data_IF_997157194565
#
_entry.id   IF_997157194565
#
_cell.length_a   1.000
_cell.length_b   1.000
_cell.length_c   1.000
_cell.angle_alpha   90.00
_cell.angle_beta   90.00
_cell.angle_gamma   90.00
#
_symmetry.space_group_name_H-M   'P 1'
#
loop_
_entity.id
_entity.type
_entity.pdbx_description
1 polymer ?
#
# COMPACT_ATOMS: atom_id res chain seq x y z
N UNK A 1 -1.08 -6.81 -11.42
CA UNK A 1 0.24 -7.32 -10.71
C UNK A 1 0.65 -5.96 -10.20
N UNK A 2 0.45 -5.85 -8.64
CA UNK A 2 1.32 -4.65 -8.47
C UNK A 2 3.29 -5.47 -8.33
N UNK A 3 3.79 -4.69 -8.43
CA UNK A 3 5.49 -5.05 -7.60
C UNK A 3 5.88 -3.26 -7.23
N UNK A 4 6.62 -4.04 -5.78
CA UNK A 4 7.35 -2.55 -5.19
C UNK A 4 7.89 -2.77 -4.32
N UNK A 5 8.87 -1.82 -4.14
CA UNK A 5 10.10 -2.13 -3.14
C UNK A 5 9.82 -1.29 -1.63
N UNK A 6 9.84 -2.24 -0.40
CA UNK A 6 9.74 -1.45 0.95
C UNK A 6 10.70 -1.01 1.55
N UNK A 7 10.91 -0.58 2.21
CA UNK A 7 12.00 0.02 3.39
C UNK A 7 11.92 0.57 4.57
N UNK A 8 12.17 0.64 5.23
CA UNK A 8 11.79 1.28 7.04
C UNK A 8 12.74 2.44 7.08
N UNK A 9 11.97 3.36 7.62
CA UNK A 9 12.66 4.88 8.09
C UNK A 9 13.01 5.23 9.29
N UNK A 10 14.29 4.91 10.00
CA UNK A 10 14.50 5.68 11.12
C UNK A 10 14.67 6.29 11.97
N UNK A 11 14.63 7.88 10.88
CA UNK A 11 14.91 9.44 10.71
C UNK A 11 14.52 10.05 9.92
N UNK A 12 13.81 11.21 10.78
CA UNK A 12 12.42 11.92 9.84
C UNK A 12 13.27 12.29 8.80
N UNK A 13 14.25 13.06 9.61
CA UNK A 13 15.40 13.60 8.41
C UNK A 13 15.99 13.50 7.25
N UNK A 14 15.91 12.14 7.23
CA UNK A 14 16.46 11.03 6.22
C UNK A 14 14.79 11.28 4.91
N UNK A 15 13.87 11.68 5.23
CA UNK A 15 12.80 11.73 4.42
C UNK A 15 12.82 13.10 3.88
N UNK A 16 13.26 14.37 3.98
CA UNK A 16 13.91 15.78 3.56
C UNK A 16 14.76 15.60 2.56
N UNK A 17 15.78 14.77 3.19
CA UNK A 17 16.91 14.33 1.98
C UNK A 17 16.58 13.83 1.04
N UNK A 18 15.70 12.60 1.10
CA UNK A 18 15.36 11.47 -0.37
C UNK A 18 14.46 13.00 -1.22
N UNK A 19 13.54 13.60 -0.87
CA UNK A 19 12.67 14.43 -1.47
C UNK A 19 13.76 15.48 -1.96
N UNK A 20 15.05 15.99 -1.35
CA UNK A 20 15.56 17.04 -1.86
C UNK A 20 16.38 16.04 -2.81
N UNK A 21 16.93 14.80 -3.18
CA UNK A 21 18.11 14.54 -3.75
C UNK A 21 18.10 14.95 -5.00
N UNK A 22 19.26 15.59 -5.50
CA UNK A 22 19.67 15.66 -6.87
C UNK A 22 19.71 15.13 -7.67
N UNK A 23 19.31 13.52 -8.10
CA UNK A 23 18.86 12.76 -9.08
C UNK A 23 17.57 12.36 -8.75
N UNK A 24 16.67 11.97 -8.07
CA UNK A 24 15.53 11.97 -7.84
C UNK A 24 14.98 13.10 -8.30
N UNK A 25 15.20 14.63 -7.69
CA UNK A 25 14.80 16.09 -8.50
C UNK A 25 14.59 15.56 -10.17
N UNK A 26 15.68 15.36 -10.51
CA UNK A 26 16.48 15.53 -12.43
C UNK A 26 15.12 14.19 -12.85
N UNK A 27 15.03 13.30 -12.33
CA UNK A 27 14.01 12.52 -12.55
C UNK A 27 12.45 12.81 -12.28
N UNK A 28 12.06 13.32 -11.60
CA UNK A 28 11.07 13.37 -10.95
C UNK A 28 10.27 13.91 -12.20
N UNK A 29 8.58 13.44 -12.84
CA UNK A 29 8.39 14.55 -12.85
C UNK A 29 8.03 15.94 -12.57
N UNK A 30 7.33 16.65 -13.26
CA UNK A 30 7.06 18.25 -13.13
C UNK A 30 5.59 17.91 -12.57
N UNK A 31 5.44 18.71 -10.93
CA UNK A 31 4.42 18.77 -10.30
C UNK A 31 3.95 17.40 -9.90
N UNK A 32 4.94 16.63 -10.05
CA UNK A 32 4.31 15.43 -9.28
C UNK A 32 4.20 14.94 -7.68
N UNK A 33 4.93 16.10 -7.23
CA UNK A 33 5.08 16.09 -5.91
C UNK A 33 3.69 16.25 -4.83
N UNK A 34 3.07 15.32 -3.84
CA UNK A 34 1.82 15.56 -3.63
C UNK A 34 2.01 14.90 -2.06
N UNK A 35 1.31 15.78 -1.38
CA UNK A 35 1.22 15.12 0.25
C UNK A 35 -0.35 14.71 0.33
N UNK A 36 -0.29 13.73 0.95
CA UNK A 36 -1.93 12.74 1.07
C UNK A 36 -2.44 12.34 2.71
N UNK A 37 -3.31 12.82 2.98
CA UNK A 37 -3.89 12.43 4.21
C UNK A 37 -4.30 11.48 3.68
N UNK A 38 -4.35 9.85 4.25
CA UNK A 38 -4.36 8.44 3.98
C UNK A 38 -5.26 7.82 5.18
N UNK A 39 -6.49 7.26 5.05
CA UNK A 39 -7.20 6.55 5.59
C UNK A 39 -7.75 5.02 5.22
N UNK A 40 -7.46 3.93 5.67
CA UNK A 40 -7.31 2.84 5.00
C UNK A 40 -8.02 1.81 6.23
N UNK A 41 -9.22 1.39 5.82
CA UNK A 41 -10.01 -0.01 6.86
C UNK A 41 -9.73 -1.01 6.19
N UNK A 42 -8.73 -2.20 6.58
CA UNK A 42 -9.07 -3.49 6.50
C UNK A 42 -10.29 -4.55 6.88
N UNK A 43 -10.58 -4.98 6.16
CA UNK A 43 -12.16 -5.59 6.16
C UNK A 43 -11.95 -7.52 5.90
N UNK A 44 -12.70 -8.09 6.73
CA UNK A 44 -12.55 -9.83 6.53
C UNK A 44 -13.51 -10.18 7.61
N UNK A 45 -14.02 -11.08 6.98
CA UNK A 45 -15.29 -12.32 8.14
C UNK A 45 -14.76 -12.13 9.59
N UNK A 46 -15.52 -12.30 10.42
CA UNK A 46 -15.29 -12.70 11.46
C UNK A 46 -14.46 -14.20 12.10
N UNK A 47 -14.61 -14.98 11.11
CA UNK A 47 -13.78 -16.00 11.16
C UNK A 47 -12.50 -15.73 10.27
N UNK A 48 -12.29 -14.67 9.73
CA UNK A 48 -10.71 -14.65 8.97
C UNK A 48 -11.19 -15.36 7.73
N UNK A 49 -11.67 -15.39 6.92
CA UNK A 49 -11.64 -15.99 5.72
C UNK A 49 -11.01 -15.25 4.40
N UNK A 50 -10.65 -14.29 3.85
CA UNK A 50 -10.20 -13.61 3.03
C UNK A 50 -8.49 -13.99 3.64
N UNK A 51 -8.18 -13.23 5.21
CA UNK A 51 -6.50 -13.84 5.15
C UNK A 51 -6.79 -15.30 5.20
N UNK A 52 -7.14 -16.43 5.23
CA UNK A 52 -6.90 -17.45 5.53
C UNK A 52 -6.82 -17.87 4.00
N UNK A 53 -7.61 -17.65 2.95
CA UNK A 53 -7.48 -17.66 1.71
C UNK A 53 -6.34 -16.64 0.64
N UNK A 54 -5.49 -15.94 1.66
CA UNK A 54 -4.15 -15.17 1.33
C UNK A 54 -4.68 -13.83 0.94
N UNK A 55 -6.00 -13.41 1.14
CA UNK A 55 -6.28 -11.78 0.32
C UNK A 55 -6.84 -10.95 1.24
N UNK A 56 -6.33 -9.75 1.33
CA UNK A 56 -6.57 -8.79 1.54
C UNK A 56 -7.70 -7.14 1.06
N UNK A 57 -8.47 -7.28 1.61
CA UNK A 57 -9.42 -6.03 1.51
C UNK A 57 -9.55 -4.94 2.47
N UNK A 58 -9.25 -3.72 1.48
CA UNK A 58 -9.41 -2.32 2.05
C UNK A 58 -10.13 -1.75 1.29
N UNK A 59 -10.90 -0.30 2.00
CA UNK A 59 -11.36 0.71 1.57
C UNK A 59 -10.27 1.91 1.86
N UNK A 60 -9.78 2.62 1.08
CA UNK A 60 -8.84 3.53 1.46
C UNK A 60 -9.80 4.75 1.05
N UNK A 61 -9.57 6.09 1.88
CA UNK A 61 -9.74 7.85 1.40
C UNK A 61 -8.06 8.18 1.39
N UNK A 62 -8.13 8.63 0.19
CA UNK A 62 -6.89 9.49 -0.55
C UNK A 62 -7.66 10.75 -0.51
N UNK A 63 -6.96 11.60 0.30
CA UNK A 63 -7.59 13.01 0.37
C UNK A 63 -8.94 12.99 0.18
N UNK A 64 -9.75 13.36 -0.77
CA UNK A 64 -11.39 13.18 -1.10
C UNK A 64 -11.30 12.06 -1.88
N UNK A 65 -10.99 11.26 -2.15
CA UNK A 65 -11.28 9.90 -2.93
C UNK A 65 -11.26 9.09 -2.41
N UNK A 66 -11.93 8.00 -2.73
CA UNK A 66 -12.41 6.50 -2.30
C UNK A 66 -11.75 5.59 -2.77
N UNK A 67 -10.88 4.45 -2.47
CA UNK A 67 -10.51 3.31 -3.37
C UNK A 67 -11.08 2.23 -2.69
N UNK A 68 -11.95 0.81 -2.59
CA UNK A 68 -11.91 0.15 -2.62
C UNK A 68 -10.95 -1.06 -3.30
N UNK A 69 -9.93 -1.88 -2.50
CA UNK A 69 -8.84 -2.40 -3.31
C UNK A 69 -8.79 -3.87 -2.45
N UNK A 70 -8.47 -4.80 -3.60
CA UNK A 70 -8.43 -6.26 -3.21
C UNK A 70 -6.91 -6.39 -3.41
N UNK A 71 -6.66 -7.00 -2.99
CA UNK A 71 -4.86 -7.91 -3.11
C UNK A 71 -4.99 -8.93 -2.89
N UNK A 72 -3.93 -10.02 -3.30
CA UNK A 72 -3.63 -11.71 -3.64
C UNK A 72 -3.00 -11.94 -3.90
N UNK A 73 -2.80 -13.33 -3.75
CA UNK A 73 -0.87 -14.30 -4.48
C UNK A 73 -0.15 -13.02 -3.89
N UNK A 74 -0.09 -12.84 -2.96
CA UNK A 74 1.37 -12.13 -2.41
C UNK A 74 2.51 -12.85 -2.24
N UNK A 75 3.58 -12.06 -2.44
CA UNK A 75 4.89 -12.38 -1.81
C UNK A 75 6.21 -11.58 -2.03
N UNK A 76 7.07 -11.87 -0.63
CA UNK A 76 7.32 -11.04 -0.03
C UNK A 76 9.06 -11.30 -0.05
N UNK A 77 10.14 -10.39 -0.60
CA UNK A 77 11.43 -11.10 -0.38
C UNK A 77 12.58 -9.76 -0.25
N UNK A 78 13.39 -9.80 0.79
CA UNK A 78 13.98 -8.64 0.71
C UNK A 78 13.52 -7.60 0.10
N UNK A 79 12.57 -7.29 1.24
CA UNK A 79 11.52 -5.80 0.67
C UNK A 79 11.02 -5.24 -0.86
N UNK A 80 10.97 -6.44 -1.54
CA UNK A 80 10.37 -6.55 -2.48
C UNK A 80 9.01 -7.18 -2.62
N UNK A 81 7.77 -6.79 -3.13
CA UNK A 81 6.55 -7.02 -2.36
C UNK A 81 5.99 -7.04 -3.96
N UNK A 82 5.31 -8.33 -4.61
CA UNK A 82 4.72 -8.55 -5.98
C UNK A 82 3.21 -9.70 -5.13
N UNK A 83 2.17 -8.63 -5.63
CA UNK A 83 0.94 -9.21 -5.58
C UNK A 83 -0.15 -8.77 -6.79
N UNK A 84 -1.04 -9.39 -6.88
CA UNK A 84 -2.12 -9.28 -7.81
C UNK A 84 -3.24 -8.23 -7.10
N UNK A 85 -3.71 -7.01 -7.52
CA UNK A 85 -4.14 -5.88 -7.18
C UNK A 85 -5.42 -5.69 -7.91
N UNK A 86 -6.67 -5.02 -7.64
CA UNK A 86 -7.86 -4.29 -8.06
C UNK A 86 -8.30 -3.20 -6.86
N UNK A 87 -7.70 -2.17 -7.74
CA UNK A 87 -8.48 -0.95 -7.37
C UNK A 87 -9.94 -0.81 -7.94
N UNK A 88 -11.06 -0.62 -7.18
CA UNK A 88 -11.93 0.27 -7.78
C UNK A 88 -12.55 1.53 -6.80
N UNK A 89 -12.33 3.06 -8.00
CA UNK A 89 -12.90 3.93 -7.20
C UNK A 89 -14.39 3.52 -6.26
N UNK A 90 -14.56 4.23 -5.82
CA UNK A 90 -15.80 4.05 -4.30
C UNK A 90 -16.55 5.81 -4.00
N UNK A 91 -17.72 6.11 -4.65
CA UNK A 91 -18.62 7.40 -4.24
C UNK A 91 -19.35 7.46 -2.98
N UNK A 92 -19.10 6.40 -2.32
CA UNK A 92 -19.95 6.37 -0.99
C UNK A 92 -18.92 6.30 0.20
N UNK A 93 -18.82 7.30 1.03
CA UNK A 93 -18.32 6.83 2.72
C UNK A 93 -18.62 5.67 3.76
N UNK A 94 -19.73 5.11 3.03
CA UNK A 94 -20.26 4.39 4.20
C UNK A 94 -19.76 2.80 3.94
N UNK A 95 -18.63 2.95 3.21
CA UNK A 95 -17.79 1.38 2.53
C UNK A 95 -16.86 1.73 3.49
N UNK A 96 -16.21 2.67 4.13
CA UNK A 96 -15.31 2.67 5.14
C UNK A 96 -15.47 1.94 6.38
N UNK A 97 -17.05 1.88 6.76
CA UNK A 97 -17.75 0.98 7.78
C UNK A 97 -18.14 -0.28 7.52
N UNK A 98 -18.93 -0.80 6.15
CA UNK A 98 -19.60 -1.81 5.85
C UNK A 98 -19.37 -1.82 4.21
N UNK A 99 -18.42 -2.52 3.46
CA UNK A 99 -17.96 -2.66 2.41
C UNK A 99 -19.01 -3.67 1.72
N UNK A 100 -19.19 -3.87 0.61
CA UNK A 100 -19.75 -5.06 0.13
C UNK A 100 -19.17 -5.40 -0.82
N UNK A 101 -18.94 -6.85 -0.99
CA UNK A 101 -18.19 -7.74 -2.23
C UNK A 101 -18.18 -7.41 -3.82
N UNK A 102 -19.87 -6.49 -4.29
CA UNK A 102 -20.06 -6.02 -5.40
C UNK A 102 -19.56 -5.00 -5.97
N UNK A 103 -18.88 -4.55 -5.07
CA UNK A 103 -17.91 -3.43 -5.30
C UNK A 103 -16.72 -3.68 -6.22
N UNK A 104 -16.79 -5.06 -6.59
CA UNK A 104 -16.03 -5.74 -7.37
C UNK A 104 -16.65 -6.24 -8.71
N UNK A 105 -17.92 -6.28 -8.82
CA UNK A 105 -18.72 -6.89 -9.93
C UNK A 105 -18.10 -7.19 -11.34
N UNK A 106 -17.47 -6.04 -11.91
CA UNK A 106 -16.34 -5.94 -13.24
C UNK A 106 -15.24 -7.30 -12.98
N UNK A 107 -14.97 -7.47 -11.84
CA UNK A 107 -13.70 -8.77 -11.79
C UNK A 107 -14.28 -10.19 -11.52
N UNK A 108 -13.30 -11.14 -12.26
CA UNK A 108 -13.98 -12.72 -12.02
C UNK A 108 -13.87 -12.56 -10.46
N UNK A 109 -12.94 -11.94 -9.65
CA UNK A 109 -12.71 -11.54 -8.22
C UNK A 109 -14.06 -11.50 -7.02
N UNK A 110 -15.21 -10.84 -8.31
CA UNK A 110 -15.94 -10.92 -7.35
C UNK A 110 -16.89 -12.21 -7.11
N UNK A 111 -16.68 -13.15 -7.72
CA UNK A 111 -17.17 -14.59 -7.91
C UNK A 111 -16.50 -15.43 -6.96
N UNK A 112 -15.27 -15.18 -6.91
CA UNK A 112 -14.07 -15.79 -5.96
C UNK A 112 -14.88 -14.88 -4.30
N UNK A 113 -15.02 -13.86 -4.35
CA UNK A 113 -15.29 -12.88 -3.01
C UNK A 113 -16.34 -14.21 -2.54
N UNK A 114 -17.69 -14.21 -3.49
CA UNK A 114 -19.31 -14.62 -3.09
C UNK A 114 -19.09 -15.88 -2.19
N UNK A 115 -17.93 -16.75 -2.85
CA UNK A 115 -17.76 -18.36 -2.11
C UNK A 115 -17.15 -18.19 -0.87
N UNK A 116 -15.75 -17.57 -0.84
CA UNK A 116 -14.72 -16.83 0.59
C UNK A 116 -15.82 -16.37 1.52
N UNK A 117 -16.39 -15.56 1.52
CA UNK A 117 -17.15 -14.96 2.30
C UNK A 117 -18.34 -15.71 2.48
N UNK A 118 -19.27 -16.08 1.26
CA UNK A 118 -20.77 -16.76 1.18
C UNK A 118 -21.56 -15.78 2.13
N UNK A 119 -22.41 -16.07 3.29
CA UNK A 119 -23.66 -15.05 3.75
C UNK A 119 -22.93 -14.53 4.94
N UNK A 120 -21.36 -14.41 5.18
CA UNK A 120 -20.80 -13.72 5.85
C UNK A 120 -20.69 -12.08 5.98
N UNK A 121 -21.03 -11.43 6.78
CA UNK A 121 -20.44 -10.13 7.24
C UNK A 121 -19.05 -9.72 6.77
N UNK A 122 -18.84 -8.84 6.20
CA UNK A 122 -17.61 -8.08 6.38
C UNK A 122 -17.17 -7.40 7.43
N UNK A 123 -16.43 -7.47 8.34
CA UNK A 123 -16.30 -6.58 9.49
C UNK A 123 -15.12 -5.69 9.36
N UNK A 124 -15.20 -4.23 9.94
CA UNK A 124 -13.54 -3.67 10.29
C UNK A 124 -12.68 -4.37 10.64
N UNK A 125 -11.17 -4.75 10.29
CA UNK A 125 -10.56 -5.41 11.80
C UNK A 125 -9.07 -4.36 11.93
N UNK A 126 -9.17 -3.24 11.37
CA UNK A 126 -8.08 -2.28 11.68
C UNK A 126 -7.89 -1.09 11.13
N UNK A 127 -7.76 0.04 11.50
CA UNK A 127 -7.82 1.25 10.76
C UNK A 127 -6.23 2.00 10.60
N UNK A 128 -5.65 2.28 9.53
CA UNK A 128 -4.35 2.52 9.08
C UNK A 128 -4.03 4.26 8.88
N UNK A 129 -3.57 4.71 9.43
CA UNK A 129 -4.05 6.18 9.27
C UNK A 129 -2.31 7.15 9.23
N UNK A 130 -2.00 7.97 7.96
CA UNK A 130 -0.75 8.46 7.33
C UNK A 130 -0.59 9.17 6.91
N UNK A 131 0.22 10.02 6.70
CA UNK A 131 0.22 11.08 5.37
C UNK A 131 1.91 9.98 4.91
N UNK A 132 1.20 10.77 3.41
CA UNK A 132 1.88 10.04 2.15
C UNK A 132 2.47 11.07 1.42
N UNK A 133 3.68 11.55 1.64
CA UNK A 133 4.60 12.24 0.19
C UNK A 133 4.74 11.03 -0.90
N UNK A 134 4.17 11.40 -2.12
CA UNK A 134 4.94 11.05 -2.91
C UNK A 134 5.29 11.90 -3.85
N UNK A 135 6.07 11.11 -5.48
CA UNK A 135 6.95 11.69 -6.13
C UNK A 135 6.53 11.02 -7.47
N UNK A 136 6.15 11.06 -9.00
CA UNK A 136 6.82 9.83 -9.78
C UNK A 136 7.76 10.17 -10.32
N UNK A 137 8.45 9.35 -10.65
CA UNK A 137 10.34 8.65 -11.34
C UNK A 137 9.88 8.79 -12.52
N UNK A 138 10.57 9.13 -13.48
CA UNK A 138 10.84 8.91 -15.24
C UNK A 138 12.00 8.52 -15.05
N UNK A 139 12.80 7.00 -14.87
CA UNK A 139 14.29 7.18 -15.67
C UNK A 139 14.41 7.06 -17.06
N UNK A 140 13.57 7.12 -17.71
CA UNK A 140 13.35 6.62 -19.27
C UNK A 140 13.32 5.36 -19.87
N UNK A 141 13.41 4.44 -18.69
CA UNK A 141 12.79 3.20 -18.69
C UNK A 141 12.00 2.65 -18.55
N UNK A 142 11.69 2.94 -16.65
CA UNK A 142 10.67 2.81 -15.85
C UNK A 142 9.75 3.80 -15.21
N UNK A 143 8.29 3.97 -15.36
CA UNK A 143 8.12 4.88 -14.54
C UNK A 143 7.42 4.29 -13.12
N UNK A 144 8.44 4.48 -12.04
CA UNK A 144 7.66 4.16 -10.62
C UNK A 144 7.33 5.71 -9.64
N UNK A 145 5.86 5.37 -8.93
CA UNK A 145 6.18 6.15 -7.79
C UNK A 145 7.14 6.22 -6.98
N UNK A 146 7.38 6.76 -6.09
CA UNK A 146 8.47 6.98 -4.28
C UNK A 146 7.36 7.37 -3.50
N UNK A 147 6.92 6.61 -2.61
CA UNK A 147 6.63 7.21 -1.38
C UNK A 147 6.45 7.13 -0.39
N UNK A 148 6.34 8.27 0.38
CA UNK A 148 6.98 8.26 2.08
C UNK A 148 5.68 8.34 2.85
N UNK A 149 5.71 6.96 3.79
CA UNK A 149 4.50 6.59 4.62
C UNK A 149 4.63 7.25 6.18
N UNK A 150 3.96 8.24 6.82
CA UNK A 150 4.46 8.71 8.34
C UNK A 150 3.09 8.31 8.97
N UNK A 151 2.85 7.39 10.30
CA UNK A 151 1.41 7.31 10.89
C UNK A 151 1.47 6.13 11.70
N UNK A 152 0.57 5.71 11.40
CA UNK A 152 0.19 4.71 12.43
C UNK A 152 -1.02 3.65 12.14
N UNK A 153 -0.58 2.10 12.55
CA UNK A 153 -1.87 1.25 12.35
C UNK A 153 -2.50 1.16 13.72
N UNK A 154 -3.89 0.98 13.93
CA UNK A 154 -4.88 0.76 15.08
C UNK A 154 -5.65 -0.36 15.05
N UNK A 155 -5.37 -1.31 15.78
CA UNK A 155 -6.24 -2.80 15.79
C UNK A 155 -6.31 -3.00 17.16
N UNK A 156 -7.41 -3.04 17.71
CA UNK A 156 -8.08 -3.57 18.88
C UNK A 156 -7.52 -2.94 19.60
N UNK A 157 -7.38 -1.57 19.97
CA UNK A 157 -6.56 -1.04 21.22
C UNK A 157 -5.42 -0.67 20.92
N UNK A 158 -4.74 -1.57 20.35
CA UNK A 158 -2.91 -1.17 20.17
C UNK A 158 -2.90 -0.45 19.22
N UNK A 159 -1.67 -0.04 19.22
CA UNK A 159 -1.16 0.50 17.96
C UNK A 159 0.23 0.28 17.49
N UNK A 160 0.25 0.29 16.22
CA UNK A 160 1.92 0.20 15.60
C UNK A 160 2.16 1.89 14.71
N UNK A 161 3.42 2.18 14.58
CA UNK A 161 3.86 3.37 13.51
C UNK A 161 4.29 2.92 12.51
N UNK A 162 3.80 3.69 11.77
CA UNK A 162 4.16 3.24 10.14
C UNK A 162 5.24 4.74 10.11
N UNK A 163 6.31 4.04 9.79
CA UNK A 163 7.85 5.01 8.81
C UNK A 163 8.48 4.20 8.00
N UNK A 164 8.10 4.29 6.55
CA UNK A 164 8.24 3.27 5.31
C UNK A 164 8.19 4.15 4.06
N UNK A 165 9.30 4.20 3.19
CA UNK A 165 10.00 4.49 1.91
C UNK A 165 8.74 3.33 1.04
N UNK A 166 8.20 3.60 -0.30
CA UNK A 166 7.84 2.29 -1.11
C UNK A 166 8.35 3.11 -2.34
N UNK A 167 8.62 2.28 -3.30
CA UNK A 167 8.77 2.23 -4.66
C UNK A 167 7.71 1.84 -5.46
N UNK A 168 7.10 2.07 -5.61
CA UNK A 168 5.96 1.05 -6.90
C UNK A 168 6.27 1.37 -8.23
N UNK A 169 6.17 0.10 -9.14
CA UNK A 169 6.78 0.13 -10.80
C UNK A 169 5.49 0.19 -11.63
N UNK A 170 4.79 1.16 -11.65
CA UNK A 170 4.07 1.43 -12.57
C UNK A 170 4.10 1.10 -14.34
N UNK A 171 5.15 1.11 -14.89
CA UNK A 171 5.45 0.47 -16.37
C UNK A 171 6.65 0.48 -16.51
N UNK A 172 7.41 -0.51 -17.16
CA UNK A 172 8.78 -0.71 -17.66
C UNK A 172 9.46 -1.76 -16.88
N UNK A 173 10.60 -1.95 -16.37
CA UNK A 173 11.36 -2.83 -16.45
C UNK A 173 11.71 -2.90 -14.74
N UNK A 174 11.34 -4.32 -14.03
CA UNK A 174 11.39 -4.38 -12.76
C UNK A 174 12.83 -4.38 -12.55
N UNK A 175 13.92 -4.84 -12.88
CA UNK A 175 15.77 -4.25 -12.51
C UNK A 175 15.65 -3.30 -12.27
N UNK A 176 14.91 -2.01 -13.49
CA UNK A 176 15.78 -0.70 -13.27
C UNK A 176 14.80 0.26 -11.89
N UNK A 177 13.36 -0.29 -11.83
CA UNK A 177 13.11 0.20 -10.89
C UNK A 177 13.74 -0.56 -9.41
N UNK A 178 14.04 -1.51 -9.41
CA UNK A 178 15.01 -2.52 -8.51
C UNK A 178 16.14 -1.32 -8.38
N UNK A 179 17.33 -1.27 -9.34
CA UNK A 179 18.15 -0.98 -8.90
C UNK A 179 18.26 0.68 -8.69
N UNK A 180 17.10 1.55 -8.88
CA UNK A 180 16.78 2.84 -8.29
C UNK A 180 16.39 2.67 -6.55
N UNK A 181 15.83 1.35 -6.43
CA UNK A 181 15.90 1.40 -4.96
C UNK A 181 16.67 0.60 -3.96
N UNK A 182 17.72 -0.38 -4.89
CA UNK A 182 18.89 -0.13 -4.35
C UNK A 182 20.05 1.29 -4.24
N UNK A 183 19.92 2.09 -4.72
CA UNK A 183 20.94 3.19 -4.69
C UNK A 183 20.05 4.00 -3.86
N UNK A 184 18.91 4.55 -3.71
CA UNK A 184 18.63 5.10 -3.20
C UNK A 184 18.07 4.22 -1.29
N UNK A 185 18.33 3.25 -0.94
CA UNK A 185 18.04 2.37 -0.24
C UNK A 185 20.22 2.07 0.88
N UNK A 186 21.25 2.09 -0.33
CA UNK A 186 22.42 2.40 0.19
C UNK A 186 22.71 3.50 0.64
N UNK A 187 22.42 4.68 -0.67
CA UNK A 187 22.69 5.82 -0.08
C UNK A 187 22.40 6.85 1.29
N UNK A 188 20.82 6.47 1.65
CA UNK A 188 20.13 6.95 2.97
C UNK A 188 20.13 5.73 4.06
N UNK A 189 20.62 4.58 4.04
CA UNK A 189 20.95 3.38 4.79
C UNK A 189 19.61 2.88 5.17
N UNK A 190 18.56 2.71 4.72
CA UNK A 190 17.60 2.22 4.22
C UNK A 190 17.72 0.93 4.68
N UNK A 191 16.80 0.30 5.45
CA UNK A 191 16.88 -1.48 5.75
C UNK A 191 15.23 -1.64 4.72
N UNK A 192 15.20 -3.19 4.17
CA UNK A 192 14.45 -3.87 3.75
C UNK A 192 13.10 -4.06 4.31
N UNK A 193 12.19 -4.05 4.54
CA UNK A 193 11.13 -4.64 4.77
C UNK A 193 9.78 -5.21 4.14
N UNK A 194 9.49 -6.61 4.67
CA UNK A 194 9.11 -7.49 3.96
C UNK A 194 7.59 -7.42 5.00
N UNK A 195 7.03 -7.22 5.91
CA UNK A 195 5.70 -7.12 6.40
C UNK A 195 5.56 -6.02 6.04
N UNK A 196 4.34 -6.27 5.31
CA UNK A 196 3.42 -5.39 4.94
C UNK A 196 2.57 -4.58 5.97
N UNK A 197 2.23 -3.28 5.95
CA UNK A 197 1.09 -2.92 7.01
C UNK A 197 -0.36 -3.86 7.31
N UNK A 198 -0.97 -4.76 6.74
CA UNK A 198 -1.77 -5.27 6.70
C UNK A 198 -1.44 -6.52 7.86
N UNK A 199 -0.25 -6.98 7.68
CA UNK A 199 0.88 -7.99 8.51
C UNK A 199 0.72 -7.55 9.74
N UNK A 200 1.21 -6.66 9.60
CA UNK A 200 1.53 -5.86 11.17
C UNK A 200 0.06 -5.62 12.09
N UNK A 201 -0.51 -5.45 11.41
CA UNK A 201 -2.07 -5.02 11.93
C UNK A 201 -2.78 -5.99 12.87
N UNK A 202 -2.74 -7.36 11.91
CA UNK A 202 -2.62 -8.66 11.92
C UNK A 202 -2.09 -9.41 13.27
N UNK A 203 -1.04 -8.92 13.14
CA UNK A 203 0.40 -9.22 14.63
C UNK A 203 0.07 -8.44 15.70
N UNK A 204 -0.92 -7.61 15.74
CA UNK A 204 -1.86 -6.42 17.07
C UNK A 204 -2.79 -7.49 17.41
N UNK A 205 -3.88 -7.81 16.93
CA UNK A 205 -4.97 -8.58 17.22
C UNK A 205 -4.48 -9.49 18.53
#
# INVERSE_FOLDING_TARGET
MEIELKYLIDKDEIIEQIFQDPYLSKIKDKNSDEEIEMHAVYFDTEDRRLYREGMAFRVRKEGNKLVATLKWNGTSEDGMHKREEINVPVDDEEKLKMPDIHIFDQSEMCQVLSHVVGKRNLIPLMDIYFKRRQMRLDTGKSISELSVDLGQIVCNGKVAPISEMEIELYSGEEEDMKALGDDVAEKYGLIAENTSKFKRGLDLM
#
